data_IF_649474487457
#
_entry.id   IF_649474487457
#
_cell.length_a   1.000
_cell.length_b   1.000
_cell.length_c   1.000
_cell.angle_alpha   90.00
_cell.angle_beta   90.00
_cell.angle_gamma   90.00
#
_symmetry.space_group_name_H-M   'P 1'
#
loop_
_entity.id
_entity.type
_entity.pdbx_description
1 polymer ?
#
# COMPACT_ATOMS: atom_id res chain seq x y z
N UNK A 1 -0.62 1.09 -30.45
CA UNK A 1 -1.23 2.13 -29.51
C UNK A 1 -0.46 1.57 -28.12
N UNK A 2 -0.11 2.49 -27.65
CA UNK A 2 -0.16 2.67 -25.77
C UNK A 2 -0.79 2.65 -25.01
N UNK A 3 -1.19 2.09 -24.13
CA UNK A 3 -2.25 1.57 -23.14
C UNK A 3 -2.19 1.73 -21.54
N UNK A 4 -2.85 2.49 -21.26
CA UNK A 4 -3.31 2.54 -20.01
C UNK A 4 -4.28 1.89 -19.56
N UNK A 5 -4.57 1.10 -18.25
CA UNK A 5 -5.61 0.31 -18.09
C UNK A 5 -5.74 0.54 -16.33
N UNK A 6 -7.00 0.72 -16.28
CA UNK A 6 -7.60 0.79 -14.81
C UNK A 6 -7.24 -0.01 -13.83
N UNK A 7 -6.59 -0.35 -12.70
CA UNK A 7 -6.82 -1.25 -11.55
C UNK A 7 -8.05 -2.08 -11.43
N UNK A 8 -8.58 -3.31 -11.20
CA UNK A 8 -7.39 -4.37 -11.48
C UNK A 8 -7.56 -5.06 -12.97
N UNK A 9 -6.18 -4.84 -13.32
CA UNK A 9 -5.71 -5.13 -14.76
C UNK A 9 -6.75 -6.47 -15.55
N UNK A 10 -6.93 -7.31 -14.58
CA UNK A 10 -7.51 -8.43 -14.82
C UNK A 10 -8.14 -9.53 -13.70
N UNK A 11 -8.59 -10.05 -14.01
CA UNK A 11 -9.34 -11.13 -13.06
C UNK A 11 -8.16 -12.49 -12.55
N UNK A 12 -7.53 -12.91 -13.77
CA UNK A 12 -6.43 -13.86 -13.37
C UNK A 12 -5.15 -13.76 -13.58
N UNK A 13 -4.48 -14.04 -12.93
CA UNK A 13 -2.80 -14.02 -14.02
C UNK A 13 -2.01 -14.71 -15.10
N UNK A 14 -3.04 -15.62 -15.77
CA UNK A 14 -3.08 -16.05 -17.56
C UNK A 14 -3.41 -14.78 -18.14
N UNK A 15 -4.53 -14.04 -17.93
CA UNK A 15 -4.88 -13.14 -18.27
C UNK A 15 -3.70 -11.50 -18.10
N UNK A 16 -3.33 -11.48 -16.91
CA UNK A 16 -2.18 -11.02 -17.31
C UNK A 16 -1.16 -10.94 -17.72
N UNK A 17 -0.68 -12.43 -17.75
CA UNK A 17 0.42 -12.80 -18.12
C UNK A 17 0.65 -12.69 -20.10
N UNK A 18 -0.52 -12.59 -20.55
CA UNK A 18 -1.12 -12.85 -21.80
C UNK A 18 -0.65 -11.43 -22.56
N UNK A 19 -1.63 -10.39 -21.28
CA UNK A 19 -1.57 -8.96 -21.86
C UNK A 19 -0.18 -8.53 -21.71
N UNK A 20 0.81 -8.55 -20.92
CA UNK A 20 2.20 -8.49 -20.59
C UNK A 20 3.20 -9.12 -21.88
N UNK A 21 3.13 -10.34 -22.08
CA UNK A 21 3.30 -10.75 -23.58
C UNK A 21 2.97 -10.17 -24.40
N UNK A 22 1.81 -9.76 -24.79
CA UNK A 22 1.21 -8.64 -25.97
C UNK A 22 1.92 -8.12 -26.28
N UNK A 23 1.98 -7.42 -25.35
CA UNK A 23 2.24 -5.98 -25.61
C UNK A 23 3.95 -5.48 -25.50
N UNK A 24 4.63 -6.28 -24.49
CA UNK A 24 6.37 -6.97 -25.05
C UNK A 24 6.54 -7.45 -26.70
N UNK A 25 5.70 -8.04 -27.21
CA UNK A 25 5.95 -8.49 -28.40
C UNK A 25 5.73 -7.45 -29.32
N UNK A 26 4.42 -6.07 -29.58
CA UNK A 26 4.39 -5.57 -29.78
C UNK A 26 5.08 -3.88 -29.74
N UNK A 27 6.49 -3.68 -28.64
CA UNK A 27 6.72 -2.79 -28.10
C UNK A 27 6.18 -1.56 -27.82
N UNK A 28 5.24 -1.75 -27.07
CA UNK A 28 4.26 -1.20 -26.60
C UNK A 28 4.21 -0.45 -24.97
N UNK A 29 4.16 0.67 -24.92
CA UNK A 29 4.16 0.94 -23.16
C UNK A 29 2.89 0.61 -22.79
N UNK A 30 3.02 -0.25 -21.76
CA UNK A 30 1.44 -1.03 -21.12
C UNK A 30 1.82 -0.55 -19.55
N UNK A 31 0.88 0.49 -18.99
CA UNK A 31 0.91 1.07 -17.99
C UNK A 31 -0.28 0.39 -17.12
N UNK A 32 -0.62 -0.14 -15.90
CA UNK A 32 -1.67 0.11 -14.40
C UNK A 32 -1.97 1.40 -14.13
N UNK A 33 -3.16 1.75 -14.08
CA UNK A 33 -3.49 2.68 -13.41
C UNK A 33 -3.31 2.24 -11.68
N UNK A 34 -2.41 2.10 -11.04
CA UNK A 34 -2.24 2.63 -9.82
C UNK A 34 -1.70 3.94 -9.46
N UNK A 35 -3.07 4.79 -9.20
CA UNK A 35 -2.90 6.01 -9.10
C UNK A 35 -2.29 6.46 -7.54
N UNK A 36 -2.89 5.60 -6.18
CA UNK A 36 -2.60 5.96 -4.84
C UNK A 36 -0.85 6.07 -5.07
N UNK A 37 -0.08 5.55 -5.74
CA UNK A 37 1.91 5.61 -5.83
C UNK A 37 2.01 7.13 -6.11
N UNK A 38 1.43 7.91 -6.63
CA UNK A 38 1.22 9.22 -6.82
C UNK A 38 0.46 10.10 -5.87
N UNK A 39 0.00 10.03 -5.07
CA UNK A 39 -0.70 10.96 -3.78
C UNK A 39 0.18 11.09 -3.45
N UNK A 40 0.17 12.54 -3.44
CA UNK A 40 0.97 13.52 -2.63
C UNK A 40 2.07 13.03 -1.70
N UNK A 41 1.31 12.50 -0.59
CA UNK A 41 2.01 12.03 0.73
C UNK A 41 2.29 10.94 0.65
N UNK A 42 1.86 10.09 -0.20
CA UNK A 42 2.71 9.10 -0.73
C UNK A 42 4.15 9.49 -1.69
N UNK A 43 4.67 10.53 -1.98
CA UNK A 43 5.81 11.01 -2.77
C UNK A 43 6.68 11.47 -1.94
N UNK A 44 5.69 12.35 -0.92
CA UNK A 44 6.46 13.56 0.12
C UNK A 44 7.20 11.74 1.17
N UNK A 45 6.73 10.56 1.51
CA UNK A 45 7.44 9.99 2.24
C UNK A 45 8.75 9.38 1.48
N UNK A 46 8.76 8.94 0.35
CA UNK A 46 10.09 8.45 -0.92
C UNK A 46 11.26 8.92 -0.71
N UNK A 47 11.22 10.37 0.17
CA UNK A 47 12.47 11.24 0.37
C UNK A 47 12.89 11.01 1.99
N UNK A 48 12.28 10.19 2.69
CA UNK A 48 12.53 9.87 4.18
C UNK A 48 12.73 8.43 4.38
N UNK A 49 11.55 7.70 3.26
CA UNK A 49 11.40 5.84 3.85
C UNK A 49 12.84 5.43 2.77
N UNK A 50 13.71 5.18 3.37
CA UNK A 50 14.56 4.46 2.92
C UNK A 50 14.58 2.69 2.95
N UNK A 51 14.95 2.27 4.25
CA UNK A 51 14.56 0.86 4.23
C UNK A 51 13.26 0.36 5.53
N UNK A 52 12.26 0.40 5.70
CA UNK A 52 11.16 -0.39 6.37
C UNK A 52 11.47 -1.40 6.91
N UNK A 53 11.27 -1.90 8.19
CA UNK A 53 11.29 -2.99 9.20
C UNK A 53 10.11 -3.69 9.29
N UNK A 54 9.79 -2.37 9.81
CA UNK A 54 8.18 -2.97 9.41
C UNK A 54 7.03 -2.05 9.22
N UNK A 55 5.82 -2.33 8.09
CA UNK A 55 4.65 -1.83 7.55
C UNK A 55 3.49 -2.18 8.22
N UNK A 56 2.61 -1.46 8.82
CA UNK A 56 1.44 -1.11 8.99
C UNK A 56 0.16 -0.95 8.11
N UNK A 57 -0.73 -1.28 7.60
CA UNK A 57 -1.83 -0.75 6.88
C UNK A 57 -3.18 -0.77 7.17
N UNK A 58 -4.16 0.09 6.93
CA UNK A 58 -5.37 -0.19 7.37
C UNK A 58 -6.49 0.18 6.17
N UNK A 59 -7.00 -0.17 5.27
CA UNK A 59 -7.98 0.35 4.22
C UNK A 59 -8.90 -0.53 4.61
N UNK A 60 -9.80 0.90 5.26
CA UNK A 60 -10.98 0.24 5.77
C UNK A 60 -12.40 1.28 5.12
N UNK A 61 -13.70 1.04 5.02
CA UNK A 61 -14.80 1.36 4.63
C UNK A 61 -16.01 1.17 4.67
N UNK A 62 -16.91 1.51 4.82
CA UNK A 62 -18.00 0.95 5.10
C UNK A 62 -18.72 0.19 3.40
N UNK A 63 -19.89 -0.59 3.89
CA UNK A 63 -20.03 -1.27 2.79
C UNK A 63 -20.73 -0.43 2.05
N UNK A 64 -20.46 -0.84 0.33
CA UNK A 64 -21.62 -0.27 -0.64
C UNK A 64 -21.05 -1.34 -1.23
N UNK A 65 -22.45 -1.39 -2.49
CA UNK A 65 -22.79 -2.10 -3.49
C UNK A 65 -21.89 -2.48 -4.50
N UNK A 66 -21.15 -0.62 -4.75
CA UNK A 66 -20.17 -1.17 -5.66
C UNK A 66 -18.90 -1.59 -5.84
N UNK A 67 -18.15 -2.49 -6.43
CA UNK A 67 -17.11 -3.09 -6.43
C UNK A 67 -17.41 -4.81 -5.66
N UNK A 68 -18.87 -5.21 -5.70
CA UNK A 68 -18.68 -6.57 -5.16
C UNK A 68 -18.84 -7.55 -5.78
N UNK A 69 -18.33 -7.32 -6.76
CA UNK A 69 -18.17 -8.53 -8.03
C UNK A 69 -16.79 -8.95 -8.05
N UNK A 70 -15.74 -8.31 -6.91
CA UNK A 70 -14.42 -8.61 -6.91
C UNK A 70 -14.56 -8.91 -5.56
N UNK A 71 -13.11 -9.44 -5.18
CA UNK A 71 -12.71 -9.38 -4.06
C UNK A 71 -12.36 -8.15 -3.08
N UNK A 72 -12.26 -8.05 -2.17
CA UNK A 72 -11.69 -6.96 -1.21
C UNK A 72 -9.84 -6.61 -1.55
N UNK A 73 -9.61 -7.90 -2.13
CA UNK A 73 -8.04 -7.50 -2.24
C UNK A 73 -7.80 -6.98 -3.34
N UNK A 74 -8.48 -7.21 -4.81
CA UNK A 74 -8.11 -6.51 -5.86
C UNK A 74 -9.29 -5.14 -5.99
N UNK A 75 -10.38 -5.15 -5.05
CA UNK A 75 -11.17 -4.01 -5.06
C UNK A 75 -10.50 -2.74 -4.32
N UNK A 76 -9.48 -2.91 -3.50
CA UNK A 76 -9.04 -2.25 -2.09
C UNK A 76 -7.42 -2.45 -1.97
N UNK A 77 -6.90 -3.79 -1.37
CA UNK A 77 -5.62 -3.91 -0.73
C UNK A 77 -4.93 -3.34 -1.79
N UNK A 78 -5.16 -3.96 -3.11
CA UNK A 78 -4.55 -3.98 -4.62
C UNK A 78 -3.56 -2.52 -4.60
N UNK A 79 -3.95 -1.41 -4.18
CA UNK A 79 -3.26 0.43 -4.29
C UNK A 79 -2.37 -0.23 -2.74
N UNK A 80 -2.55 -1.15 -1.62
CA UNK A 80 -1.50 -0.68 -0.41
C UNK A 80 -0.37 -1.69 -0.88
N UNK A 81 -0.42 -2.89 -1.60
CA UNK A 81 0.06 -3.64 -1.93
C UNK A 81 0.87 -3.52 -3.30
N UNK A 82 1.04 -2.30 -3.78
CA UNK A 82 1.40 -1.85 -4.84
C UNK A 82 2.20 -0.46 -4.15
N UNK A 83 2.16 0.40 -3.41
CA UNK A 83 2.78 1.42 -2.56
C UNK A 83 3.77 0.41 -1.67
N UNK A 84 3.43 -0.95 -1.11
CA UNK A 84 4.80 -1.54 0.07
C UNK A 84 5.49 -2.12 -0.87
N UNK A 85 5.23 -1.92 -2.45
CA UNK A 85 6.39 -2.92 -3.02
C UNK A 85 7.20 -1.98 -3.59
N UNK A 86 6.86 -1.05 -3.75
CA UNK A 86 7.40 0.38 -3.88
C UNK A 86 8.50 1.08 -2.67
N UNK A 87 8.17 1.23 -1.60
CA UNK A 87 9.18 0.90 -0.58
C UNK A 87 9.96 -0.09 0.02
N UNK A 88 9.27 -1.28 -0.36
CA UNK A 88 10.36 -2.61 0.51
C UNK A 88 11.04 -3.04 -1.17
N UNK A 89 12.13 -2.75 -1.27
CA UNK A 89 12.80 -2.96 -2.69
C UNK A 89 13.46 -4.54 -2.13
N UNK A 90 12.88 -5.85 -2.56
CA UNK A 90 13.26 -6.99 -1.52
C UNK A 90 12.21 -8.43 -1.84
N UNK A 91 12.95 -8.95 -2.50
CA UNK A 91 12.09 -9.94 -2.83
C UNK A 91 10.68 -11.07 -1.73
N UNK A 92 10.07 -10.97 -2.00
CA UNK A 92 8.67 -11.38 -1.40
C UNK A 92 9.18 -13.45 -0.76
N UNK A 93 9.25 -13.52 0.51
CA UNK A 93 9.50 -14.84 0.74
C UNK A 93 8.27 -15.68 1.27
N UNK A 94 7.26 -14.83 1.99
CA UNK A 94 5.89 -15.65 2.07
C UNK A 94 4.85 -14.36 2.24
N UNK A 95 3.70 -15.46 2.44
CA UNK A 95 2.54 -14.78 2.44
C UNK A 95 1.15 -15.31 3.08
N UNK A 96 0.89 -15.16 4.47
CA UNK A 96 -0.20 -16.05 5.15
C UNK A 96 -1.45 -14.56 5.12
N UNK A 97 -2.15 -15.10 4.40
CA UNK A 97 -3.57 -14.37 4.49
C UNK A 97 -4.91 -14.97 5.03
N UNK A 98 -5.73 -14.43 5.11
CA UNK A 98 -7.24 -14.76 5.48
C UNK A 98 -8.07 -13.99 4.98
N UNK A 99 -9.00 -13.85 4.75
CA UNK A 99 -10.74 -13.53 3.95
C UNK A 99 -11.62 -14.08 4.34
N UNK A 100 -12.24 -13.55 4.78
CA UNK A 100 -13.74 -13.68 4.86
C UNK A 100 -15.38 -12.73 4.58
N UNK A 101 -16.00 -13.77 3.53
CA UNK A 101 -16.78 -13.45 3.11
C UNK A 101 -18.26 -12.70 4.02
N UNK A 102 -18.52 -11.46 4.56
CA UNK A 102 -19.59 -11.21 5.81
C UNK A 102 -21.18 -11.33 4.90
N UNK A 103 -20.93 -9.62 4.15
CA UNK A 103 -21.91 -9.33 3.64
C UNK A 103 -22.20 -9.53 2.26
N UNK A 104 -21.35 -9.84 1.47
CA UNK A 104 -21.68 -10.42 -0.05
C UNK A 104 -20.49 -11.85 -0.20
N UNK A 105 -21.18 -12.35 -1.61
CA UNK A 105 -20.29 -13.68 -2.11
C UNK A 105 -19.06 -13.70 -2.32
N UNK A 106 -18.27 -12.57 -1.75
CA UNK A 106 -16.70 -12.38 -2.07
C UNK A 106 -15.99 -11.99 -1.02
N UNK A 107 -14.60 -11.78 -0.90
CA UNK A 107 -14.30 -11.44 0.43
C UNK A 107 -14.26 -10.12 0.81
N UNK A 108 -14.95 -9.60 2.09
CA UNK A 108 -15.21 -8.48 2.49
C UNK A 108 -14.49 -7.95 3.18
N UNK A 109 -13.49 -8.61 3.81
CA UNK A 109 -12.61 -8.51 5.01
C UNK A 109 -11.35 -9.17 4.34
N UNK A 110 -10.18 -8.53 4.49
CA UNK A 110 -8.38 -9.56 4.38
C UNK A 110 -7.85 -9.10 5.35
N UNK A 111 -7.02 -10.00 5.81
CA UNK A 111 -5.60 -9.58 6.37
C UNK A 111 -4.32 -10.46 5.87
N UNK A 112 -3.42 -9.58 5.33
CA UNK A 112 -2.25 -10.29 5.16
C UNK A 112 -1.13 -9.95 5.54
N UNK A 113 -0.08 -10.58 5.56
CA UNK A 113 1.11 -10.57 6.82
C UNK A 113 2.13 -10.95 5.33
N UNK A 114 2.97 -10.05 5.13
CA UNK A 114 3.89 -10.17 3.92
C UNK A 114 5.21 -10.30 4.76
N UNK A 115 6.01 -11.18 4.65
CA UNK A 115 7.19 -11.24 4.90
C UNK A 115 8.71 -11.41 3.49
N UNK A 116 9.57 -10.44 3.82
CA UNK A 116 10.60 -10.40 2.72
C UNK A 116 12.19 -10.38 3.11
N UNK A 117 12.52 -11.05 1.80
CA UNK A 117 14.41 -11.47 2.28
C UNK A 117 15.34 -10.35 3.20
N UNK A 118 14.77 -9.27 2.80
CA UNK A 118 15.42 -7.83 3.91
C UNK A 118 15.16 -8.04 5.81
N UNK A 119 14.28 -8.90 5.60
CA UNK A 119 13.84 -9.03 7.09
C UNK A 119 12.83 -8.17 7.14
N UNK A 120 11.91 -6.82 6.36
CA UNK A 120 10.65 -6.28 6.11
C UNK A 120 9.58 -6.87 6.40
N UNK A 121 8.87 -6.60 7.20
CA UNK A 121 7.18 -7.67 7.20
C UNK A 121 6.18 -6.45 7.18
N UNK A 122 5.00 -6.59 5.98
CA UNK A 122 4.28 -6.12 6.17
C UNK A 122 2.65 -6.70 6.54
N UNK A 123 1.84 -6.16 7.49
CA UNK A 123 0.79 -6.14 7.45
C UNK A 123 -0.41 -5.44 7.18
N UNK A 124 -1.00 -6.13 6.14
CA UNK A 124 -2.15 -5.32 5.47
C UNK A 124 -3.47 -6.22 5.94
N UNK A 125 -4.50 -5.15 6.18
CA UNK A 125 -5.92 -4.89 6.30
C UNK A 125 -6.55 -4.31 5.44
N UNK A 126 -7.61 -5.01 4.56
CA UNK A 126 -8.61 -4.73 3.71
C UNK A 126 -9.95 -4.83 4.16
N UNK A 127 -10.61 -3.43 4.28
CA UNK A 127 -12.29 -3.97 4.23
C UNK A 127 -13.52 -3.47 4.21
N UNK A 128 -14.05 -3.62 3.60
CA UNK A 128 -15.25 -2.73 2.97
C UNK A 128 -16.80 -2.65 3.39
N UNK A 129 -16.62 -3.46 5.01
CA UNK A 129 -17.79 -3.46 5.84
C UNK A 129 -17.51 -2.67 7.41
N UNK A 130 -16.54 -2.03 7.56
CA UNK A 130 -16.01 -1.15 8.64
C UNK A 130 -17.28 -0.31 8.82
N UNK A 131 -17.22 0.15 9.85
CA UNK A 131 -18.17 1.47 10.23
C UNK A 131 -17.24 2.70 10.64
N UNK A 132 -16.06 2.59 9.86
CA UNK A 132 -15.27 4.22 9.34
C UNK A 132 -14.40 3.91 8.62
N UNK A 133 -14.30 5.49 8.11
CA UNK A 133 -13.46 5.06 6.51
C UNK A 133 -12.18 5.43 6.87
N UNK A 134 -10.66 4.76 6.87
CA UNK A 134 -9.47 4.80 7.22
C UNK A 134 -8.96 4.05 6.19
N UNK A 135 -7.73 4.99 5.89
CA UNK A 135 -6.88 4.65 4.33
C UNK A 135 -5.41 4.80 5.06
N UNK A 136 -4.65 4.42 5.95
CA UNK A 136 -3.55 4.81 6.82
C UNK A 136 -2.82 3.67 6.54
N UNK A 137 -1.16 4.10 6.03
CA UNK A 137 -0.14 3.36 6.45
C UNK A 137 0.79 3.71 7.08
N UNK A 138 1.57 2.90 7.89
CA UNK A 138 2.40 3.27 9.11
C UNK A 138 3.67 2.32 8.48
N UNK A 139 4.58 3.10 8.86
CA UNK A 139 6.33 2.60 8.46
C UNK A 139 7.01 3.02 9.91
N UNK A 140 7.83 1.41 10.23
CA UNK A 140 8.68 2.12 11.46
C UNK A 140 9.62 1.42 10.28
N UNK A 141 11.00 2.02 10.92
CA UNK A 141 12.67 1.93 10.32
C UNK A 141 13.70 2.17 11.43
N UNK A 142 14.78 2.69 10.72
CA UNK A 142 15.89 3.23 11.80
C UNK A 142 15.94 4.81 11.46
N UNK A 143 15.32 5.10 10.68
CA UNK A 143 14.86 6.36 10.27
C UNK A 143 13.71 7.17 11.31
N UNK A 144 12.98 6.24 11.63
CA UNK A 144 11.77 6.49 12.84
C UNK A 144 10.56 5.91 12.33
N UNK A 145 9.67 6.67 12.66
CA UNK A 145 8.14 6.61 12.41
C UNK A 145 7.09 7.19 11.76
N UNK A 146 6.67 6.87 10.77
CA UNK A 146 6.13 7.76 9.35
C UNK A 146 4.47 7.28 9.35
N UNK A 147 3.35 7.59 9.57
CA UNK A 147 2.57 7.54 9.26
C UNK A 147 1.96 8.34 7.88
N UNK A 148 1.00 8.03 7.14
CA UNK A 148 0.31 8.30 6.43
C UNK A 148 -1.16 7.87 6.69
N UNK A 149 -1.75 9.52 6.43
CA UNK A 149 -3.07 9.33 5.53
C UNK A 149 -3.78 9.55 4.47
N UNK A 150 -3.93 8.62 3.34
CA UNK A 150 -3.70 9.04 2.05
C UNK A 150 -4.76 9.57 2.00
N UNK A 151 -5.69 9.45 2.12
CA UNK A 151 -7.38 10.28 2.02
C UNK A 151 -7.33 11.71 2.43
N UNK A 152 -6.49 12.11 3.81
CA UNK A 152 -6.28 13.40 3.88
C UNK A 152 -4.73 14.04 3.57
N UNK A 153 -4.24 13.18 3.09
CA UNK A 153 -2.76 13.85 2.41
C UNK A 153 -1.92 14.04 3.77
N UNK A 154 -1.96 13.59 4.43
CA UNK A 154 -1.71 13.87 6.17
C UNK A 154 0.13 13.03 6.21
N UNK A 155 0.84 13.77 6.39
CA UNK A 155 2.20 12.87 7.11
C UNK A 155 2.11 13.08 8.82
N UNK A 156 2.21 12.28 9.82
CA UNK A 156 3.15 12.36 11.17
C UNK A 156 4.39 11.33 10.91
N UNK A 157 5.44 12.19 11.29
CA UNK A 157 6.74 11.81 11.52
C UNK A 157 7.39 12.23 12.26
N UNK A 158 8.06 11.28 13.15
CA UNK A 158 8.67 11.33 14.69
C UNK A 158 10.03 10.54 14.08
N UNK A 159 10.92 11.06 14.91
CA UNK A 159 12.23 10.59 14.67
C UNK A 159 13.12 10.58 16.06
N UNK A 160 13.77 9.83 16.54
CA UNK A 160 15.07 10.10 17.52
C UNK A 160 16.08 11.36 17.25
N UNK A 161 15.76 11.93 18.38
CA UNK A 161 16.99 13.19 18.42
C UNK A 161 17.91 13.52 19.78
N UNK A 162 18.95 13.73 19.86
CA UNK A 162 19.92 13.70 20.78
C UNK A 162 19.90 15.02 21.43
N UNK A 163 19.41 15.22 22.44
CA UNK A 163 19.06 17.06 22.94
C UNK A 163 20.68 17.49 23.32
N UNK A 164 20.57 18.67 23.59
CA UNK A 164 21.61 19.05 23.99
C UNK A 164 22.53 18.73 25.79
N UNK A 165 22.01 18.28 26.09
CA UNK A 165 21.68 17.23 27.55
C UNK A 165 22.75 15.78 27.00
N UNK A 166 22.95 15.20 26.22
CA UNK A 166 22.83 14.06 25.17
C UNK A 166 21.87 12.97 25.36
N UNK A 167 20.65 13.39 26.08
CA UNK A 167 19.06 12.44 26.31
C UNK A 167 18.36 12.29 25.09
N UNK A 168 18.36 11.18 24.84
CA UNK A 168 17.18 11.13 23.77
C UNK A 168 15.74 11.64 23.68
N UNK A 169 15.09 12.55 22.93
CA UNK A 169 14.21 12.94 22.32
C UNK A 169 13.47 12.41 21.21
N UNK A 170 12.44 12.44 21.34
CA UNK A 170 11.50 12.46 20.48
C UNK A 170 10.87 13.83 19.36
N UNK A 171 11.23 13.77 18.75
CA UNK A 171 10.80 15.12 17.16
C UNK A 171 9.97 14.92 16.75
N UNK A 172 9.01 15.51 16.37
CA UNK A 172 8.07 15.29 15.38
C UNK A 172 8.57 16.21 14.13
N UNK A 173 8.51 15.65 12.82
CA UNK A 173 9.06 16.16 11.94
C UNK A 173 7.68 17.06 10.74
N UNK A 174 8.16 17.92 10.23
CA UNK A 174 6.88 18.64 8.96
C UNK A 174 7.77 17.80 7.96
N UNK A 175 7.00 16.96 7.33
CA UNK A 175 7.13 16.68 5.79
C UNK A 175 5.70 17.33 5.22
N UNK A 176 6.99 18.37 3.87
CA UNK A 176 5.39 19.17 3.15
C UNK A 176 5.10 18.10 2.26
N UNK A 177 3.89 18.21 2.35
CA UNK A 177 3.44 17.59 1.07
C UNK A 177 2.73 18.06 0.23
N UNK A 178 3.25 18.20 -1.43
CA UNK A 178 3.53 18.86 -2.72
C UNK A 178 1.77 18.73 -3.12
N UNK A 179 1.33 19.69 -3.17
CA UNK A 179 0.22 19.92 -4.31
C UNK A 179 -0.45 19.56 -5.49
#
# INVERSE_FOLDING_TARGET
TDVLIEKPLCATLEEADDLVALAKKNSLVFQVGFVERFNPAVMALEKVITRPVFIEVHRLHPFFERGTDVDVILDLMIHDLDIILKFVHSSLTSVEAVGVPVLSDKIDISNVRLSFACGCIANVTASRISAKTMQKLRFFGPEGYHAVDTRKQEILSLNKSTGPDGKQQIVQNNIEVGS
#
